data_IF_690295660847
#
_entry.id   IF_690295660847
#
_cell.length_a   1.000
_cell.length_b   1.000
_cell.length_c   1.000
_cell.angle_alpha   90.00
_cell.angle_beta   90.00
_cell.angle_gamma   90.00
#
_symmetry.space_group_name_H-M   'P 1'
#
loop_
_entity.id
_entity.type
_entity.pdbx_description
1 polymer ?
#
# COMPACT_ATOMS: atom_id res chain seq x y z
N UNK A 1 -20.43 49.65 -5.44
CA UNK A 1 -19.46 49.65 -4.55
C UNK A 1 -18.18 48.98 -4.47
N UNK A 2 -17.56 49.74 -5.41
CA UNK A 2 -15.88 49.20 -6.03
C UNK A 2 -14.71 49.02 -4.62
N UNK A 3 -14.40 48.03 -4.89
CA UNK A 3 -13.60 47.71 -3.27
C UNK A 3 -12.08 48.54 -3.41
N UNK A 4 -11.44 48.98 -2.71
CA UNK A 4 -10.66 50.00 -2.68
C UNK A 4 -9.38 49.28 -3.40
N UNK A 5 -8.49 50.60 -4.17
CA UNK A 5 -7.32 49.62 -5.18
C UNK A 5 -6.53 48.57 -5.10
N UNK A 6 -6.33 48.70 -3.81
CA UNK A 6 -5.58 47.84 -2.79
C UNK A 6 -5.77 46.74 -2.81
N UNK A 7 -7.29 46.34 -3.06
CA UNK A 7 -7.88 44.86 -2.41
C UNK A 7 -8.43 44.39 -4.37
N UNK A 8 -7.90 45.47 -5.15
CA UNK A 8 -8.63 44.91 -6.49
C UNK A 8 -6.90 44.18 -7.27
N UNK A 9 -6.01 44.34 -6.17
CA UNK A 9 -4.73 43.26 -6.73
C UNK A 9 -4.86 41.72 -6.54
N UNK A 10 -6.28 40.92 -5.30
CA UNK A 10 -6.38 40.45 -4.84
C UNK A 10 -7.49 39.74 -5.68
N UNK A 11 -7.86 39.28 -6.46
CA UNK A 11 -8.96 38.81 -7.16
C UNK A 11 -9.41 37.17 -6.37
N UNK A 12 -8.55 37.36 -5.52
CA UNK A 12 -9.28 35.43 -4.46
C UNK A 12 -9.02 35.77 -3.05
N UNK A 13 -9.53 37.12 -2.71
CA UNK A 13 -10.13 37.35 -1.36
C UNK A 13 -11.56 37.64 -1.67
N UNK A 14 -12.01 36.34 -0.71
CA UNK A 14 -13.76 36.73 -0.17
C UNK A 14 -13.45 37.13 0.61
N UNK A 15 -14.53 37.27 1.23
CA UNK A 15 -15.42 38.31 2.63
C UNK A 15 -15.46 36.36 3.45
N UNK A 16 -15.88 36.63 4.02
CA UNK A 16 -16.55 35.77 5.23
C UNK A 16 -17.84 35.36 4.89
N UNK A 17 -18.50 36.49 4.19
CA UNK A 17 -19.72 36.29 3.51
C UNK A 17 -19.80 35.06 2.47
N UNK A 18 -18.93 36.41 1.49
CA UNK A 18 -18.75 34.92 0.34
C UNK A 18 -18.18 33.44 0.46
N UNK A 19 -17.85 33.46 1.70
CA UNK A 19 -16.67 32.14 1.50
C UNK A 19 -17.85 31.30 2.21
N UNK A 20 -18.35 32.00 3.95
CA UNK A 20 -19.99 31.27 3.87
C UNK A 20 -20.84 30.33 3.37
N UNK A 21 -20.62 31.29 1.59
CA UNK A 21 -21.70 30.52 0.81
C UNK A 21 -20.89 29.62 -0.18
N UNK A 22 -19.98 29.78 0.23
CA UNK A 22 -19.05 28.73 -0.49
C UNK A 22 -19.15 27.35 -0.48
N UNK A 23 -18.48 27.85 1.20
CA UNK A 23 -18.59 26.45 2.59
C UNK A 23 -19.48 26.09 3.13
N UNK A 24 -20.85 26.40 2.77
CA UNK A 24 -21.94 25.90 3.70
C UNK A 24 -22.35 24.53 4.12
N UNK A 25 -21.41 24.01 5.35
CA UNK A 25 -21.21 22.96 5.98
C UNK A 25 -23.12 22.71 5.56
N UNK A 26 -23.64 21.70 5.16
CA UNK A 26 -24.88 21.99 5.17
C UNK A 26 -25.47 21.54 6.34
N UNK A 27 -26.24 22.33 7.38
CA UNK A 27 -26.88 21.56 8.64
C UNK A 27 -27.75 21.20 8.26
N UNK A 28 -28.31 19.67 8.87
CA UNK A 28 -29.03 18.77 8.22
C UNK A 28 -30.31 19.25 8.79
N UNK A 29 -31.19 19.70 7.79
CA UNK A 29 -32.75 19.66 8.38
C UNK A 29 -33.31 18.27 9.03
N UNK A 30 -34.56 18.19 9.54
CA UNK A 30 -34.37 17.29 10.19
C UNK A 30 -34.81 15.75 9.17
N UNK A 31 -35.09 16.59 7.57
CA UNK A 31 -36.12 16.07 6.48
C UNK A 31 -34.32 15.63 5.56
N UNK A 32 -33.04 15.46 6.27
CA UNK A 32 -32.17 15.61 5.30
C UNK A 32 -31.62 16.87 4.02
N UNK A 33 -30.88 16.04 3.21
CA UNK A 33 -30.45 16.40 2.56
C UNK A 33 -30.96 16.17 0.81
N UNK A 34 -31.93 16.89 -0.33
CA UNK A 34 -32.13 15.91 -2.13
C UNK A 34 -30.74 15.27 -2.54
N UNK A 35 -31.34 14.12 -2.42
CA UNK A 35 -29.94 13.10 -2.66
C UNK A 35 -28.52 12.61 -1.45
N UNK A 36 -28.73 13.25 -0.47
CA UNK A 36 -28.16 12.73 0.77
C UNK A 36 -29.70 11.82 1.47
N UNK A 37 -29.12 10.86 1.96
CA UNK A 37 -30.39 10.18 2.95
C UNK A 37 -29.31 10.19 4.11
N UNK A 38 -29.56 11.30 4.92
CA UNK A 38 -29.29 11.21 6.31
C UNK A 38 -29.71 10.03 6.97
N UNK A 39 -29.35 8.93 7.41
CA UNK A 39 -29.86 8.07 8.18
C UNK A 39 -29.43 8.75 9.73
N UNK A 40 -30.46 9.07 10.33
CA UNK A 40 -30.34 9.14 11.44
C UNK A 40 -31.81 8.83 12.32
N UNK A 41 -31.83 7.64 11.89
CA UNK A 41 -32.28 6.57 12.74
C UNK A 41 -31.62 5.92 13.68
N UNK A 42 -31.54 5.52 14.27
CA UNK A 42 -31.32 4.81 16.06
C UNK A 42 -31.33 3.65 14.94
N UNK A 43 -30.30 3.28 15.10
CA UNK A 43 -30.13 1.84 13.84
C UNK A 43 -30.54 0.69 15.10
N UNK A 44 -31.77 0.14 14.65
CA UNK A 44 -32.20 -0.97 15.16
C UNK A 44 -30.72 -2.56 15.30
N UNK A 45 -29.76 -2.27 16.42
CA UNK A 45 -28.91 -3.02 16.55
C UNK A 45 -29.93 -4.18 17.05
N UNK A 46 -30.89 -4.25 17.40
CA UNK A 46 -31.50 -5.88 17.91
C UNK A 46 -31.50 -7.09 16.66
N UNK A 47 -31.56 -6.71 15.38
CA UNK A 47 -31.58 -7.52 14.45
C UNK A 47 -30.16 -7.94 13.65
N UNK A 48 -29.01 -7.76 14.53
CA UNK A 48 -28.04 -7.73 13.70
C UNK A 48 -28.08 -9.28 14.05
N UNK A 49 -28.29 -10.18 12.68
CA UNK A 49 -27.43 -12.06 12.72
C UNK A 49 -26.37 -12.46 13.36
N UNK A 50 -25.82 -13.33 13.99
CA UNK A 50 -24.67 -13.40 14.78
C UNK A 50 -23.92 -13.73 13.38
N UNK A 51 -22.63 -12.97 12.93
CA UNK A 51 -21.84 -13.35 11.80
C UNK A 51 -20.74 -14.10 12.48
N UNK A 52 -20.03 -15.18 11.60
CA UNK A 52 -19.66 -16.50 11.80
C UNK A 52 -18.68 -16.30 11.79
N UNK A 53 -17.54 -15.69 12.41
CA UNK A 53 -16.40 -15.38 12.02
C UNK A 53 -15.99 -13.57 11.90
N UNK A 54 -16.84 -13.24 13.34
CA UNK A 54 -16.38 -11.44 13.32
C UNK A 54 -15.25 -11.24 13.87
N UNK A 55 -14.81 -9.73 13.40
CA UNK A 55 -13.72 -9.30 14.28
C UNK A 55 -14.45 -7.90 14.93
N UNK A 56 -14.15 -8.11 16.56
CA UNK A 56 -14.71 -6.89 17.17
C UNK A 56 -13.82 -6.01 17.47
N UNK A 57 -14.54 -4.68 16.77
CA UNK A 57 -13.95 -3.72 16.76
C UNK A 57 -13.35 -2.99 18.21
N UNK A 58 -14.53 -3.15 19.49
CA UNK A 58 -15.18 -2.14 20.60
C UNK A 58 -16.40 -2.75 20.50
N UNK A 59 -17.18 -1.42 21.41
CA UNK A 59 -18.37 -1.82 21.88
C UNK A 59 -19.41 -0.60 20.80
N UNK A 60 -20.59 -0.04 20.84
CA UNK A 60 -20.96 1.12 20.58
C UNK A 60 -21.40 1.82 21.74
N UNK A 61 -21.01 3.00 21.49
CA UNK A 61 -21.34 4.07 23.03
C UNK A 61 -22.70 4.29 22.61
N UNK A 62 -23.59 4.12 23.12
CA UNK A 62 -25.04 4.52 23.13
C UNK A 62 -25.21 4.72 24.74
N UNK A 63 -25.21 6.61 24.76
CA UNK A 63 -25.88 6.57 25.68
C UNK A 63 -27.19 6.70 26.68
N UNK A 64 -28.19 6.14 25.78
CA UNK A 64 -29.31 6.45 26.36
C UNK A 64 -30.41 4.48 26.98
N UNK A 65 -29.25 3.94 26.20
CA UNK A 65 -30.03 2.24 26.54
C UNK A 65 -28.86 1.32 27.56
N UNK A 66 -27.99 1.99 27.75
CA UNK A 66 -27.01 0.94 28.88
C UNK A 66 -26.70 -0.68 28.16
N UNK A 67 -27.10 -0.67 26.61
CA UNK A 67 -26.59 -1.68 26.12
C UNK A 67 -25.47 -1.79 25.51
N UNK A 68 -24.45 -2.72 25.76
CA UNK A 68 -22.89 -3.18 25.50
C UNK A 68 -23.64 -3.98 24.19
N UNK A 69 -23.34 -3.24 23.08
CA UNK A 69 -23.41 -3.90 21.87
C UNK A 69 -21.62 -4.18 21.02
N UNK A 70 -21.28 -5.03 20.68
CA UNK A 70 -20.42 -5.20 19.92
C UNK A 70 -20.55 -4.70 18.36
N UNK A 71 -19.30 -3.98 18.24
CA UNK A 71 -19.05 -3.44 16.78
C UNK A 71 -17.67 -4.13 16.48
N UNK A 72 -18.56 -5.31 15.87
CA UNK A 72 -17.81 -6.00 14.78
C UNK A 72 -17.97 -5.77 13.38
N UNK A 73 -17.20 -6.39 12.15
CA UNK A 73 -16.97 -7.17 10.90
C UNK A 73 -17.24 -8.45 10.59
N UNK A 74 -17.68 -9.42 9.78
CA UNK A 74 -17.27 -10.07 8.68
C UNK A 74 -16.17 -10.10 8.53
N UNK A 75 -15.24 -11.30 8.84
CA UNK A 75 -13.33 -11.39 8.26
C UNK A 75 -13.46 -11.64 6.80
N UNK A 76 -14.73 -11.88 5.90
CA UNK A 76 -14.50 -11.65 4.69
C UNK A 76 -15.31 -10.37 4.30
N UNK A 77 -15.17 -9.30 4.60
CA UNK A 77 -14.76 -8.23 4.69
C UNK A 77 -13.38 -7.43 4.74
N UNK A 78 -12.64 -8.14 4.46
CA UNK A 78 -11.42 -7.87 4.79
C UNK A 78 -10.55 -8.14 3.30
N UNK A 79 -11.46 -8.87 2.48
CA UNK A 79 -11.01 -9.38 0.92
C UNK A 79 -11.39 -7.72 -0.03
N UNK A 80 -12.00 -6.61 1.18
CA UNK A 80 -11.62 -5.26 0.26
C UNK A 80 -11.14 -4.78 1.30
N UNK A 81 -10.59 -3.27 0.54
CA UNK A 81 -9.36 -2.35 1.33
C UNK A 81 -10.09 -1.65 2.22
N UNK A 82 -9.29 -1.56 3.07
CA UNK A 82 -9.69 -0.80 4.71
C UNK A 82 -8.33 0.40 4.91
N UNK A 83 -9.27 1.35 5.43
CA UNK A 83 -8.36 2.56 6.17
C UNK A 83 -8.57 2.90 7.32
N UNK A 84 -7.47 3.18 8.26
CA UNK A 84 -7.89 3.59 9.78
C UNK A 84 -7.31 4.86 9.74
N UNK A 85 -7.61 5.57 10.58
CA UNK A 85 -7.41 6.87 10.09
C UNK A 85 -7.56 7.79 11.34
N UNK A 86 -7.17 8.85 12.43
CA UNK A 86 -6.79 9.46 13.38
C UNK A 86 -5.78 10.03 13.83
N UNK A 87 -5.67 11.22 14.52
CA UNK A 87 -4.42 12.37 14.77
C UNK A 87 -3.27 11.10 15.76
N UNK A 88 -2.45 11.20 16.15
CA UNK A 88 -1.23 10.92 16.90
C UNK A 88 -1.37 10.96 18.19
N UNK A 89 -1.73 9.39 18.80
CA UNK A 89 -2.15 8.91 19.81
C UNK A 89 -3.55 8.59 19.96
N UNK A 90 -4.60 8.18 18.84
CA UNK A 90 -5.80 7.91 18.64
C UNK A 90 -6.17 6.76 18.53
N UNK A 91 -5.17 5.86 19.05
CA UNK A 91 -5.00 4.58 18.89
C UNK A 91 -5.21 3.51 17.61
N UNK A 92 -4.81 3.86 16.77
CA UNK A 92 -5.02 3.25 15.45
C UNK A 92 -3.86 2.31 15.20
N UNK A 93 -2.86 2.34 16.08
CA UNK A 93 -1.95 0.90 15.78
C UNK A 93 -2.40 -0.25 16.86
N UNK A 94 -3.27 0.66 18.17
CA UNK A 94 -3.67 -0.41 18.87
C UNK A 94 -5.39 -1.20 18.52
N UNK A 95 -5.72 -0.31 17.26
CA UNK A 95 -6.81 -1.02 16.67
C UNK A 95 -6.51 -2.03 15.89
N UNK A 96 -5.33 -1.43 14.91
CA UNK A 96 -4.76 -2.59 14.19
C UNK A 96 -4.12 -4.24 15.19
N UNK A 97 -3.52 -3.68 16.03
CA UNK A 97 -3.10 -4.88 16.94
C UNK A 97 -3.97 -5.74 17.02
N UNK A 98 -5.45 -5.36 17.37
CA UNK A 98 -6.82 -6.06 17.74
C UNK A 98 -6.89 -6.49 16.93
N UNK A 99 -6.99 -6.02 15.94
CA UNK A 99 -7.52 -6.48 14.44
C UNK A 99 -6.64 -8.12 13.99
N UNK A 100 -5.21 -7.60 14.27
CA UNK A 100 -4.26 -8.93 13.58
C UNK A 100 -4.13 -9.72 14.66
N UNK A 101 -4.72 -9.73 15.98
CA UNK A 101 -4.61 -10.69 16.89
C UNK A 101 -5.92 -11.96 16.72
N UNK A 102 -6.90 -10.93 16.93
CA UNK A 102 -7.91 -11.97 16.12
C UNK A 102 -8.22 -12.43 14.87
N UNK A 103 -7.00 -11.97 14.22
CA UNK A 103 -6.34 -12.95 12.26
C UNK A 103 -5.80 -13.82 12.81
N UNK A 104 -4.81 -13.65 13.95
CA UNK A 104 -4.05 -14.77 13.92
C UNK A 104 -4.72 -15.82 14.83
N UNK A 105 -6.06 -15.42 15.55
CA UNK A 105 -6.59 -16.52 16.69
C UNK A 105 -7.56 -17.32 15.54
N UNK A 106 -7.78 -16.46 14.33
CA UNK A 106 -9.13 -17.21 12.86
C UNK A 106 -7.90 -18.32 12.60
N UNK A 107 -6.73 -17.99 12.87
CA UNK A 107 -5.34 -18.68 11.58
C UNK A 107 -5.73 -18.40 10.39
N UNK A 108 -6.23 -16.92 10.01
CA UNK A 108 -5.47 -15.89 8.96
C UNK A 108 -4.28 -15.71 8.55
N UNK A 109 -3.60 -15.90 7.70
CA UNK A 109 -2.34 -15.24 7.49
C UNK A 109 -2.01 -13.98 7.14
N UNK A 110 -1.13 -12.99 7.52
CA UNK A 110 -1.30 -12.12 7.37
C UNK A 110 0.37 -11.18 7.17
N UNK A 111 0.29 -10.54 6.75
CA UNK A 111 2.01 -9.54 6.19
C UNK A 111 1.06 -8.07 6.62
N UNK A 112 1.91 -7.41 7.55
CA UNK A 112 2.62 -5.81 8.05
C UNK A 112 3.70 -5.16 7.43
N UNK A 113 3.67 -4.41 6.46
CA UNK A 113 4.76 -3.86 6.08
C UNK A 113 4.72 -2.25 6.67
N UNK A 114 6.00 -2.42 7.50
CA UNK A 114 6.23 -0.65 8.49
C UNK A 114 7.39 -0.39 8.05
N UNK A 115 7.45 0.68 6.96
CA UNK A 115 8.33 1.24 6.84
C UNK A 115 9.01 2.59 7.55
N UNK A 116 8.28 2.95 8.13
CA UNK A 116 8.90 3.98 8.92
C UNK A 116 9.04 3.59 10.61
N UNK A 117 8.02 2.70 11.25
CA UNK A 117 7.95 2.64 12.59
C UNK A 117 8.87 1.28 12.54
N UNK A 118 8.71 0.74 14.09
CA UNK A 118 9.07 -0.78 14.59
C UNK A 118 7.90 -1.47 15.67
N UNK A 119 6.90 -0.87 14.95
CA UNK A 119 5.56 -1.14 16.69
C UNK A 119 5.28 -2.01 16.33
N UNK A 120 4.83 -2.77 15.28
CA UNK A 120 4.09 -4.37 15.00
C UNK A 120 5.30 -5.87 15.49
N UNK A 121 6.67 -5.08 15.84
CA UNK A 121 7.51 -5.98 16.47
C UNK A 121 7.25 -6.73 17.44
N UNK A 122 6.45 -5.87 18.39
CA UNK A 122 5.67 -6.03 19.84
C UNK A 122 4.77 -7.89 19.95
N UNK A 123 4.29 -7.76 18.50
CA UNK A 123 3.16 -8.60 18.40
C UNK A 123 4.02 -10.11 18.96
N UNK A 124 5.53 -10.22 18.45
CA UNK A 124 6.33 -11.47 18.78
C UNK A 124 6.43 -11.57 20.41
N UNK A 125 5.89 -10.82 21.10
CA UNK A 125 6.24 -10.78 22.92
C UNK A 125 5.04 -11.25 23.11
N UNK A 126 3.84 -11.39 22.40
CA UNK A 126 2.76 -12.27 22.68
C UNK A 126 2.87 -13.49 22.89
N UNK A 127 2.57 -14.29 23.51
CA UNK A 127 2.43 -15.85 24.09
C UNK A 127 2.26 -16.84 22.94
N UNK A 128 1.04 -16.30 22.59
CA UNK A 128 0.25 -16.96 21.76
C UNK A 128 0.85 -16.65 20.05
N UNK A 129 1.52 -15.85 19.47
CA UNK A 129 1.88 -15.89 18.72
C UNK A 129 3.50 -15.57 18.09
N UNK A 130 4.12 -17.14 18.52
CA UNK A 130 5.29 -17.48 18.68
C UNK A 130 5.92 -17.54 16.79
N UNK A 131 4.64 -17.82 16.23
CA UNK A 131 5.27 -18.14 14.59
C UNK A 131 5.22 -16.89 13.54
N UNK A 132 5.62 -15.71 14.44
CA UNK A 132 5.42 -14.34 13.76
C UNK A 132 7.33 -13.95 13.46
N UNK A 133 7.17 -14.06 12.19
CA UNK A 133 8.73 -13.91 11.27
C UNK A 133 8.30 -12.56 11.14
N UNK A 134 9.57 -11.51 11.76
CA UNK A 134 9.75 -10.63 11.73
C UNK A 134 11.17 -10.15 10.84
N UNK A 135 10.93 -9.65 9.63
CA UNK A 135 12.31 -8.86 8.74
C UNK A 135 13.18 -7.91 9.34
N UNK A 136 14.27 -7.12 8.97
CA UNK A 136 14.57 -6.13 8.80
C UNK A 136 15.25 -5.86 7.32
N UNK A 137 14.44 -4.68 6.60
CA UNK A 137 14.90 -5.09 5.46
C UNK A 137 16.46 -3.72 5.55
N UNK A 138 17.18 -4.19 4.62
CA UNK A 138 18.58 -3.23 4.91
C UNK A 138 19.58 -3.63 5.97
N UNK A 139 19.25 -4.33 6.68
CA UNK A 139 20.22 -4.86 7.85
C UNK A 139 20.26 -6.62 8.01
N UNK A 140 22.17 -6.55 7.54
CA UNK A 140 22.16 -8.10 7.50
C UNK A 140 22.54 -8.48 8.76
N UNK A 141 22.42 -7.98 9.67
CA UNK A 141 22.86 -7.99 11.39
C UNK A 141 21.22 -8.64 12.04
N UNK A 142 20.23 -8.22 11.40
CA UNK A 142 18.82 -8.76 12.62
C UNK A 142 17.63 -9.20 11.58
N UNK A 143 17.77 -10.25 11.19
CA UNK A 143 16.92 -10.64 10.66
C UNK A 143 16.74 -10.64 8.85
N UNK A 144 17.58 -10.42 8.25
CA UNK A 144 17.39 -10.12 6.90
C UNK A 144 16.15 -10.88 6.51
N UNK A 145 15.94 -9.76 5.40
CA UNK A 145 14.52 -10.37 4.11
C UNK A 145 15.60 -10.67 3.34
N UNK A 146 15.71 -11.80 2.83
CA UNK A 146 16.22 -12.01 1.38
C UNK A 146 15.85 -12.74 0.74
N UNK A 147 14.96 -12.52 -1.03
CA UNK A 147 14.70 -12.57 -1.70
C UNK A 147 15.09 -12.48 -3.01
N UNK A 148 14.93 -13.24 -3.95
CA UNK A 148 15.33 -12.79 -5.61
C UNK A 148 14.42 -11.97 -6.10
N UNK A 149 14.50 -10.63 -6.58
CA UNK A 149 13.12 -10.12 -7.08
C UNK A 149 12.95 -10.94 -8.68
N UNK A 150 14.40 -11.43 -9.32
CA UNK A 150 14.57 -11.71 -10.53
C UNK A 150 13.29 -13.36 -10.71
N UNK A 151 12.76 -13.91 -9.68
CA UNK A 151 12.52 -15.00 -9.39
C UNK A 151 10.82 -14.86 -10.46
N UNK A 152 10.77 -15.82 -11.61
CA UNK A 152 9.45 -15.53 -11.89
C UNK A 152 8.50 -17.32 -11.48
N UNK A 153 7.77 -16.49 -10.79
CA UNK A 153 6.80 -17.63 -10.19
C UNK A 153 6.49 -18.80 -10.84
N UNK A 154 6.01 -19.83 -10.61
CA UNK A 154 5.44 -20.97 -11.59
C UNK A 154 3.94 -20.72 -12.04
N UNK A 155 3.74 -20.95 -13.30
CA UNK A 155 2.60 -20.38 -13.71
C UNK A 155 2.21 -18.69 -13.99
N UNK A 156 3.27 -17.97 -14.22
CA UNK A 156 3.71 -16.89 -14.34
C UNK A 156 4.22 -16.37 -15.57
N UNK A 157 3.71 -15.82 -16.96
CA UNK A 157 4.87 -15.69 -17.64
C UNK A 157 5.58 -14.43 -17.62
N UNK A 158 6.91 -14.65 -18.17
CA UNK A 158 8.22 -14.06 -18.37
C UNK A 158 7.25 -12.49 -18.71
N UNK A 159 6.56 -11.98 -19.54
CA UNK A 159 6.39 -10.86 -19.50
C UNK A 159 6.03 -9.69 -18.44
N UNK A 160 4.55 -10.66 -18.10
CA UNK A 160 3.81 -10.05 -17.16
C UNK A 160 4.96 -10.05 -15.88
N UNK A 161 6.09 -10.88 -15.58
CA UNK A 161 6.91 -10.16 -14.40
C UNK A 161 7.91 -9.51 -14.59
N UNK A 162 8.54 -9.16 -15.69
CA UNK A 162 9.08 -8.19 -16.53
C UNK A 162 8.69 -6.77 -16.15
N UNK A 163 7.17 -7.13 -17.03
CA UNK A 163 6.62 -5.45 -16.63
C UNK A 163 6.48 -4.93 -14.68
N UNK A 164 6.08 -5.85 -14.19
CA UNK A 164 5.90 -5.88 -12.76
C UNK A 164 7.41 -5.79 -12.15
N UNK A 165 8.20 -6.17 -12.49
CA UNK A 165 9.68 -6.01 -12.17
C UNK A 165 10.20 -4.14 -12.56
N UNK A 166 9.92 -4.25 -14.00
CA UNK A 166 10.24 -2.74 -14.43
C UNK A 166 9.37 -1.69 -13.78
N UNK A 167 8.25 -2.04 -13.10
CA UNK A 167 6.99 -1.20 -12.07
C UNK A 167 8.01 -0.45 -11.07
N UNK A 168 7.97 -1.78 -10.61
CA UNK A 168 8.98 -1.83 -8.73
C UNK A 168 10.14 -0.69 -8.96
N UNK A 169 10.88 -1.06 -10.25
CA UNK A 169 12.37 -0.51 -10.11
C UNK A 169 11.71 1.14 -10.88
N UNK A 170 10.75 1.79 -11.21
CA UNK A 170 10.60 2.69 -11.73
C UNK A 170 9.94 3.21 -10.27
N UNK A 171 9.26 2.59 -9.54
CA UNK A 171 8.70 3.48 -8.44
C UNK A 171 9.28 3.58 -7.59
N UNK A 172 10.35 2.63 -7.32
CA UNK A 172 11.36 2.69 -5.93
C UNK A 172 12.33 4.18 -6.23
N UNK A 173 13.05 3.96 -7.69
CA UNK A 173 13.89 4.94 -7.66
C UNK A 173 13.18 6.07 -9.29
N UNK A 174 13.67 7.23 -8.71
CA UNK A 174 13.15 8.25 -9.67
C UNK A 174 14.08 8.75 -11.18
N UNK A 175 13.65 7.37 -11.78
CA UNK A 175 14.30 7.19 -13.35
C UNK A 175 13.65 8.23 -14.17
N UNK A 176 14.45 8.44 -14.99
CA UNK A 176 14.47 9.48 -15.75
C UNK A 176 14.60 9.23 -17.57
N UNK A 177 13.95 9.38 -18.63
CA UNK A 177 13.72 9.11 -19.69
C UNK A 177 15.53 9.64 -20.32
N UNK A 178 16.18 8.14 -20.73
CA UNK A 178 15.83 7.06 -21.55
C UNK A 178 16.26 6.05 -20.57
N UNK A 179 16.71 6.26 -19.12
CA UNK A 179 16.80 5.11 -18.24
C UNK A 179 15.73 3.94 -18.03
N UNK A 180 14.14 4.04 -18.57
CA UNK A 180 13.65 2.77 -17.99
C UNK A 180 13.54 1.78 -19.47
N UNK A 181 13.71 2.53 -20.38
CA UNK A 181 14.05 1.91 -21.53
C UNK A 181 15.32 0.78 -21.54
N UNK A 182 16.76 1.41 -21.03
CA UNK A 182 17.91 0.42 -20.55
C UNK A 182 17.48 -0.67 -19.94
N UNK A 183 17.10 0.24 -19.05
CA UNK A 183 16.47 -0.92 -17.54
C UNK A 183 15.61 -2.02 -18.59
N UNK A 184 14.56 -1.99 -18.80
CA UNK A 184 13.90 -2.68 -19.99
C UNK A 184 14.61 -4.10 -20.85
N UNK A 185 15.11 -3.48 -21.38
CA UNK A 185 16.72 -4.17 -22.19
C UNK A 185 17.13 -5.19 -21.19
N UNK A 186 18.11 -4.42 -20.51
CA UNK A 186 18.51 -5.25 -19.28
C UNK A 186 18.11 -6.10 -18.71
N UNK A 187 17.24 -5.94 -18.16
CA UNK A 187 15.94 -7.05 -17.72
C UNK A 187 15.64 -8.01 -18.77
N UNK A 188 15.58 -7.95 -20.12
CA UNK A 188 15.03 -8.98 -21.00
C UNK A 188 16.35 -9.78 -21.34
N UNK A 189 17.67 -8.80 -21.59
CA UNK A 189 19.01 -9.34 -22.16
C UNK A 189 19.30 -10.54 -20.80
N UNK A 190 18.93 -10.00 -19.45
CA UNK A 190 19.51 -11.34 -18.32
C UNK A 190 19.28 -12.59 -18.53
N UNK A 191 17.42 -12.66 -18.73
CA UNK A 191 16.44 -13.60 -18.96
C UNK A 191 16.70 -14.44 -19.94
N UNK A 192 17.39 -13.42 -21.65
CA UNK A 192 17.68 -14.61 -22.55
C UNK A 192 18.89 -15.14 -22.24
N UNK A 193 19.45 -14.43 -21.92
CA UNK A 193 21.31 -15.07 -21.35
C UNK A 193 20.59 -16.48 -20.51
N UNK A 194 20.10 -16.70 -19.06
CA UNK A 194 19.54 -17.94 -18.42
C UNK A 194 18.83 -18.81 -19.26
N UNK A 195 18.16 -18.58 -20.57
CA UNK A 195 17.24 -19.73 -21.35
C UNK A 195 16.05 -18.85 -21.19
N UNK A 196 15.35 -17.97 -21.17
CA UNK A 196 14.25 -17.75 -21.25
C UNK A 196 13.89 -17.11 -22.38
N UNK A 197 13.09 -16.99 -23.00
CA UNK A 197 12.22 -16.55 -24.49
C UNK A 197 10.99 -16.35 -24.03
N UNK A 198 10.35 -15.32 -24.83
CA UNK A 198 9.17 -14.60 -25.25
C UNK A 198 8.26 -15.95 -24.69
N UNK A 199 6.70 -15.37 -23.91
CA UNK A 199 6.20 -16.71 -23.86
C UNK A 199 6.25 -17.67 -22.60
N UNK A 200 7.90 -17.64 -22.53
CA UNK A 200 8.43 -18.82 -21.25
C UNK A 200 7.32 -18.45 -19.94
N UNK A 201 7.34 -19.37 -19.22
CA UNK A 201 6.29 -19.36 -18.10
C UNK A 201 7.16 -20.01 -16.77
N UNK A 202 6.56 -19.36 -15.68
CA UNK A 202 8.04 -19.94 -14.33
C UNK A 202 7.64 -21.30 -14.70
N UNK A 203 8.60 -21.84 -13.58
CA UNK A 203 8.63 -23.66 -13.12
C UNK A 203 9.03 -24.16 -14.71
N UNK A 204 9.04 -23.78 -15.76
CA UNK A 204 9.20 -24.98 -17.47
C UNK A 204 11.02 -25.47 -17.09
N UNK A 205 11.19 -26.49 -16.72
CA UNK A 205 12.88 -26.92 -17.07
C UNK A 205 13.56 -26.44 -17.80
N UNK A 206 14.58 -26.58 -17.63
CA UNK A 206 15.79 -25.71 -18.27
C UNK A 206 16.02 -24.12 -18.00
N UNK A 207 14.79 -23.52 -17.35
CA UNK A 207 15.54 -22.05 -17.00
C UNK A 207 15.94 -21.94 -16.24
N UNK A 208 17.17 -20.89 -16.05
CA UNK A 208 17.61 -20.68 -15.02
C UNK A 208 17.22 -19.32 -14.81
N UNK A 209 17.09 -19.63 -12.85
CA UNK A 209 16.72 -18.14 -12.25
C UNK A 209 17.44 -17.01 -12.45
N UNK A 210 17.53 -15.81 -13.16
CA UNK A 210 18.84 -15.10 -12.99
C UNK A 210 19.08 -13.83 -11.77
N UNK A 211 20.19 -13.79 -11.00
CA UNK A 211 20.31 -12.83 -9.78
C UNK A 211 20.63 -11.18 -10.02
N UNK A 212 20.52 -10.32 -9.63
CA UNK A 212 20.48 -8.56 -9.53
C UNK A 212 21.75 -8.88 -10.34
N UNK A 213 23.07 -9.37 -9.60
CA UNK A 213 24.32 -9.47 -10.36
C UNK A 213 24.01 -9.45 -11.82
N UNK A 214 23.13 -10.80 -12.11
CA UNK A 214 23.06 -11.02 -13.56
C UNK A 214 22.53 -9.59 -14.42
N UNK A 215 21.62 -9.16 -13.61
CA UNK A 215 21.05 -7.66 -14.17
C UNK A 215 22.32 -6.57 -14.23
N UNK A 216 23.09 -6.46 -13.09
CA UNK A 216 23.90 -5.28 -13.12
C UNK A 216 24.81 -5.81 -14.29
N UNK A 217 25.43 -6.92 -14.92
CA UNK A 217 26.17 -6.98 -15.81
C UNK A 217 25.48 -6.92 -17.17
N UNK A 218 24.21 -7.17 -17.31
CA UNK A 218 23.25 -6.82 -18.27
C UNK A 218 23.54 -5.21 -18.85
N UNK A 219 22.86 -4.84 -17.49
CA UNK A 219 22.73 -3.15 -17.56
C UNK A 219 24.32 -2.35 -17.87
N UNK A 220 25.52 -3.25 -17.56
CA UNK A 220 26.77 -2.60 -17.89
C UNK A 220 26.95 -3.22 -19.77
N UNK A 221 26.30 -3.65 -19.75
CA UNK A 221 26.57 -4.54 -21.61
C UNK A 221 25.92 -3.25 -21.97
N UNK A 222 24.37 -3.03 -21.72
CA UNK A 222 23.88 -2.17 -22.51
C UNK A 222 24.48 -0.74 -23.38
N UNK A 223 24.72 -0.32 -21.56
CA UNK A 223 24.96 0.72 -21.76
C UNK A 223 26.42 1.26 -22.42
N UNK A 224 27.58 0.16 -22.14
CA UNK A 224 28.62 0.09 -22.95
C UNK A 224 28.70 0.05 -24.30
N UNK A 225 27.90 -0.80 -24.78
CA UNK A 225 27.28 -0.57 -26.34
C UNK A 225 26.26 -0.05 -26.67
N UNK A 226 25.46 1.34 -25.52
CA UNK A 226 24.69 2.04 -26.37
C UNK A 226 25.75 3.03 -27.30
N UNK A 227 25.15 3.98 -27.87
CA UNK A 227 25.90 5.10 -28.90
C UNK A 227 25.61 6.38 -28.62
N UNK A 228 25.55 5.99 -26.96
CA UNK A 228 26.00 7.52 -26.01
C UNK A 228 27.67 7.99 -26.16
N UNK A 229 27.48 9.09 -25.52
CA UNK A 229 28.87 9.57 -25.23
C UNK A 229 29.23 9.12 -23.81
N UNK A 230 30.86 9.57 -23.65
CA UNK A 230 31.53 8.93 -22.66
C UNK A 230 30.89 9.13 -21.18
N UNK A 231 30.43 10.91 -21.38
CA UNK A 231 29.63 11.28 -20.20
C UNK A 231 28.62 10.92 -19.71
N UNK A 232 27.29 10.53 -20.67
CA UNK A 232 26.17 9.92 -20.27
C UNK A 232 27.01 8.28 -19.80
N UNK A 233 27.62 7.48 -20.39
CA UNK A 233 27.72 6.42 -20.25
C UNK A 233 28.60 6.72 -18.33
N UNK A 234 28.96 7.55 -18.25
CA UNK A 234 29.92 7.82 -16.31
C UNK A 234 28.46 8.33 -15.54
N UNK A 235 27.54 8.72 -16.02
CA UNK A 235 26.43 8.93 -15.65
C UNK A 235 25.12 7.97 -15.15
N UNK A 236 25.43 7.11 -16.13
CA UNK A 236 24.81 5.67 -16.13
C UNK A 236 25.63 4.84 -14.95
N UNK A 237 26.74 5.20 -14.88
CA UNK A 237 27.51 4.16 -13.88
C UNK A 237 27.55 4.19 -12.23
N UNK A 238 27.02 5.89 -12.11
CA UNK A 238 27.20 6.33 -10.63
C UNK A 238 26.05 5.68 -10.03
#
# INVERSE_FOLDING_TARGET
>A
DTAPYRAQRFNRLCSLEEISNYFRIPIPKQTGFPGLRLDTGLRDFSTRKAIKNEIRLGNYLDDSSGVDLPASFDVQQFAKHGLIVGVPGSGKTTAMFNILYQLWDHHIPFIVLEPAKTEYRALKTLKEMTDIKVFTLGDEGVSPFRFNPMEVLPGIKLERHISSLQSCFIGAFDLFDPLPIFLEQAIKRTYQLKGWYDGSVGGEPGLETPTLSDLCESAEYIVSHSGFDAKMKSDFQA
#
